data_IF_087728540924
#
_entry.id   IF_087728540924
#
_cell.length_a   1.000
_cell.length_b   1.000
_cell.length_c   1.000
_cell.angle_alpha   90.00
_cell.angle_beta   90.00
_cell.angle_gamma   90.00
#
_symmetry.space_group_name_H-M   'P 1'
#
loop_
_entity.id
_entity.type
_entity.pdbx_description
1 polymer ?
#
# COMPACT_ATOMS: atom_id res chain seq x y z
N UNK A 1 -53.25 11.59 -58.23
CA UNK A 1 -51.77 12.33 -57.85
C UNK A 1 -51.29 12.09 -56.71
N UNK A 2 -50.21 11.00 -56.68
CA UNK A 2 -49.75 10.44 -55.46
C UNK A 2 -48.43 11.47 -55.54
N UNK A 3 -48.03 12.32 -54.36
CA UNK A 3 -47.17 12.89 -54.16
C UNK A 3 -46.25 11.76 -53.24
N UNK A 4 -45.40 11.12 -54.10
CA UNK A 4 -44.23 10.17 -53.69
C UNK A 4 -43.40 11.47 -52.82
N UNK A 5 -43.24 11.69 -51.28
CA UNK A 5 -42.54 12.76 -50.78
C UNK A 5 -41.07 11.86 -50.98
N UNK A 6 -40.01 12.56 -51.17
CA UNK A 6 -38.84 12.31 -50.96
C UNK A 6 -38.41 11.71 -49.81
N UNK A 7 -38.86 10.60 -49.33
CA UNK A 7 -38.05 10.05 -47.88
C UNK A 7 -37.21 9.64 -47.31
N UNK A 8 -35.82 9.67 -48.65
CA UNK A 8 -34.81 9.04 -48.64
C UNK A 8 -33.92 9.53 -47.34
N UNK A 9 -34.24 10.61 -47.43
CA UNK A 9 -33.00 11.32 -46.19
C UNK A 9 -33.59 11.38 -44.72
N UNK A 10 -34.84 10.93 -44.57
CA UNK A 10 -35.56 10.77 -43.33
C UNK A 10 -35.18 9.26 -42.93
N UNK A 11 -35.43 8.39 -43.91
CA UNK A 11 -34.99 7.07 -43.75
C UNK A 11 -33.55 6.59 -43.10
N UNK A 12 -32.73 7.25 -43.76
CA UNK A 12 -31.36 7.46 -43.93
C UNK A 12 -30.67 8.47 -42.54
N UNK A 13 -31.40 9.06 -41.59
CA UNK A 13 -31.54 9.95 -40.45
C UNK A 13 -31.63 8.85 -39.70
N UNK A 14 -33.06 7.98 -39.78
CA UNK A 14 -33.24 6.88 -38.45
C UNK A 14 -32.57 5.77 -38.75
N UNK A 15 -31.98 5.59 -39.64
CA UNK A 15 -30.63 4.47 -39.85
C UNK A 15 -29.87 5.06 -39.24
N UNK A 16 -29.04 5.67 -39.32
CA UNK A 16 -27.97 6.50 -38.67
C UNK A 16 -28.11 6.67 -37.10
N UNK A 17 -29.61 6.98 -36.48
CA UNK A 17 -29.66 7.42 -35.46
C UNK A 17 -30.05 6.03 -34.94
N UNK A 18 -30.18 4.82 -35.25
CA UNK A 18 -30.45 3.76 -34.67
C UNK A 18 -28.93 3.36 -34.49
N UNK A 19 -28.23 3.30 -35.64
CA UNK A 19 -26.83 2.59 -35.65
C UNK A 19 -26.00 3.07 -34.29
N UNK A 20 -25.96 4.95 -34.04
CA UNK A 20 -25.64 5.77 -32.87
C UNK A 20 -25.93 5.31 -32.11
N UNK A 21 -27.07 5.09 -31.73
CA UNK A 21 -28.11 4.65 -30.51
C UNK A 21 -27.76 2.97 -29.44
N UNK A 22 -27.22 2.24 -30.94
CA UNK A 22 -26.63 0.78 -30.67
C UNK A 22 -25.61 0.79 -29.91
N UNK A 23 -24.80 1.29 -30.75
CA UNK A 23 -22.95 2.08 -30.21
C UNK A 23 -22.89 2.91 -29.16
N UNK A 24 -23.81 3.40 -28.87
CA UNK A 24 -23.71 4.30 -27.26
C UNK A 24 -24.44 3.25 -26.30
N UNK A 25 -25.12 2.17 -26.28
CA UNK A 25 -25.64 1.67 -25.54
C UNK A 25 -24.41 0.43 -25.59
N UNK A 26 -24.08 -0.53 -26.32
CA UNK A 26 -22.86 -1.41 -26.20
C UNK A 26 -21.68 -0.31 -25.62
N UNK A 27 -21.30 0.84 -25.76
CA UNK A 27 -19.96 1.81 -24.88
C UNK A 27 -20.62 1.47 -23.56
N UNK A 28 -21.94 2.07 -23.11
CA UNK A 28 -22.62 2.09 -22.01
C UNK A 28 -22.43 0.50 -21.27
N UNK A 29 -22.43 -0.03 -21.72
CA UNK A 29 -22.43 -2.11 -21.03
C UNK A 29 -20.71 -1.84 -21.19
N UNK A 30 -20.48 -2.02 -22.13
CA UNK A 30 -18.83 -2.51 -21.95
C UNK A 30 -17.88 -1.17 -20.61
N UNK A 31 -18.70 0.15 -20.60
CA UNK A 31 -18.17 1.19 -19.40
C UNK A 31 -18.80 0.57 -18.18
N UNK A 32 -19.70 -0.11 -18.13
CA UNK A 32 -20.50 -0.91 -16.85
C UNK A 32 -19.67 -2.05 -16.44
N UNK A 33 -19.26 -3.00 -17.20
CA UNK A 33 -18.21 -3.96 -16.96
C UNK A 33 -16.85 -3.71 -16.67
N UNK A 34 -16.33 -2.12 -17.26
CA UNK A 34 -15.01 -1.86 -16.56
C UNK A 34 -15.05 -1.87 -15.78
N UNK A 35 -15.91 -0.42 -15.00
CA UNK A 35 -16.35 -0.28 -13.75
C UNK A 35 -16.28 -1.53 -12.52
N UNK A 36 -17.20 -2.46 -12.77
CA UNK A 36 -17.76 -3.50 -12.10
C UNK A 36 -15.84 -3.99 -11.97
N UNK A 37 -15.53 -4.34 -12.81
CA UNK A 37 -14.12 -4.76 -12.86
C UNK A 37 -13.07 -4.39 -11.84
N UNK A 38 -12.85 -2.98 -12.71
CA UNK A 38 -12.07 -1.90 -11.22
C UNK A 38 -12.51 -1.85 -10.09
N UNK A 39 -13.95 -1.68 -9.86
CA UNK A 39 -14.63 -2.15 -8.49
C UNK A 39 -13.71 -3.26 -7.49
N UNK A 40 -14.14 -4.16 -8.17
CA UNK A 40 -13.52 -5.60 -7.33
C UNK A 40 -11.90 -5.78 -7.73
N UNK A 41 -10.97 -5.46 -8.17
CA UNK A 41 -9.65 -5.26 -8.29
C UNK A 41 -9.29 -4.17 -7.40
N UNK A 42 -9.91 -3.06 -7.04
CA UNK A 42 -9.90 -2.40 -5.73
C UNK A 42 -9.64 -3.12 -4.72
N UNK A 43 -11.16 -3.52 -4.36
CA UNK A 43 -11.18 -4.03 -3.20
C UNK A 43 -10.39 -5.46 -2.68
N UNK A 44 -10.00 -6.18 -4.00
CA UNK A 44 -8.96 -7.17 -3.73
C UNK A 44 -7.55 -6.81 -3.52
N UNK A 45 -7.41 -5.41 -3.84
CA UNK A 45 -5.73 -4.92 -3.65
C UNK A 45 -6.12 -4.11 -2.07
N UNK A 46 -6.95 -3.47 -2.22
CA UNK A 46 -7.23 -2.91 -0.27
C UNK A 46 -7.01 -3.89 0.99
N UNK A 47 -7.88 -5.11 0.62
CA UNK A 47 -7.84 -6.56 1.48
C UNK A 47 -6.61 -6.71 1.14
N UNK A 48 -5.51 -6.93 0.24
CA UNK A 48 -4.14 -7.41 0.15
C UNK A 48 -2.96 -6.48 1.20
N UNK A 49 -3.65 -5.16 0.52
CA UNK A 49 -2.67 -3.85 1.82
C UNK A 49 -3.19 -4.15 3.28
N UNK A 50 -4.28 -4.44 3.07
CA UNK A 50 -4.08 -4.41 4.83
C UNK A 50 -3.82 -5.92 5.68
N UNK A 51 -3.56 -7.31 4.66
CA UNK A 51 -3.51 -8.49 5.06
C UNK A 51 -1.65 -7.85 5.40
N UNK A 52 -1.18 -7.37 4.19
CA UNK A 52 0.39 -7.38 4.42
C UNK A 52 0.47 -6.19 5.17
N UNK A 53 -0.10 -5.10 5.66
CA UNK A 53 0.21 -4.33 6.95
C UNK A 53 0.06 -4.73 8.21
N UNK A 54 -1.14 -5.20 8.39
CA UNK A 54 -1.43 -6.45 9.67
C UNK A 54 -0.34 -7.47 9.86
N UNK A 55 0.38 -7.98 8.71
CA UNK A 55 1.39 -8.79 8.96
C UNK A 55 3.20 -8.08 9.16
N UNK A 56 3.16 -7.15 8.76
CA UNK A 56 4.25 -6.03 9.23
C UNK A 56 4.28 -6.02 10.87
N UNK A 57 3.16 -5.21 10.81
CA UNK A 57 2.61 -4.89 12.67
C UNK A 57 3.27 -6.06 13.68
N UNK A 58 2.65 -7.08 13.10
CA UNK A 58 2.76 -8.34 14.04
C UNK A 58 3.95 -8.73 14.29
N UNK A 59 4.59 -8.62 12.71
CA UNK A 59 6.03 -9.19 12.97
C UNK A 59 6.89 -8.19 13.61
N UNK A 60 6.93 -6.84 13.66
CA UNK A 60 7.41 -5.86 14.29
C UNK A 60 7.62 -6.15 15.69
N UNK A 61 6.51 -6.53 16.21
CA UNK A 61 6.41 -6.49 17.29
C UNK A 61 6.79 -7.95 18.01
N UNK A 62 6.53 -8.98 18.00
CA UNK A 62 7.53 -10.30 17.71
C UNK A 62 8.90 -9.94 17.69
N UNK A 63 9.62 -9.06 16.96
CA UNK A 63 11.29 -9.17 17.03
C UNK A 63 11.43 -8.03 17.43
N UNK A 64 10.80 -6.83 17.64
CA UNK A 64 11.17 -6.12 19.10
C UNK A 64 11.49 -6.67 20.83
N UNK A 65 10.63 -7.52 20.78
CA UNK A 65 11.03 -8.27 22.29
C UNK A 65 12.25 -8.99 22.24
N UNK A 66 12.66 -9.59 21.76
CA UNK A 66 14.24 -10.62 21.56
C UNK A 66 15.07 -9.30 20.96
N UNK A 67 14.57 -8.43 20.43
CA UNK A 67 15.70 -7.18 20.08
C UNK A 67 16.61 -6.78 21.37
N UNK A 68 15.04 -5.97 21.75
CA UNK A 68 15.18 -5.34 23.20
C UNK A 68 15.68 -5.88 24.28
N UNK A 69 15.48 -7.78 24.43
CA UNK A 69 16.74 -8.72 25.06
C UNK A 69 17.68 -8.26 24.81
N UNK A 70 17.85 -8.81 23.69
CA UNK A 70 19.27 -8.79 23.22
C UNK A 70 20.57 -7.18 23.84
N UNK A 71 19.47 -6.11 23.32
CA UNK A 71 20.04 -4.91 23.29
C UNK A 71 20.57 -4.73 25.08
N UNK A 72 19.56 -5.13 25.62
CA UNK A 72 19.39 -4.62 27.27
C UNK A 72 20.99 -5.54 28.14
N UNK A 73 20.50 -6.85 27.29
CA UNK A 73 21.84 -8.05 27.61
C UNK A 73 23.26 -7.20 27.22
N UNK A 74 23.38 -7.02 26.47
CA UNK A 74 24.50 -6.05 25.46
C UNK A 74 24.73 -4.44 26.59
N UNK A 75 24.20 -3.86 27.12
CA UNK A 75 24.17 -2.78 27.77
C UNK A 75 24.44 -3.58 28.86
N UNK A 76 24.12 -4.56 29.89
CA UNK A 76 24.27 -4.90 30.94
C UNK A 76 26.15 -5.64 31.16
N UNK A 77 26.01 -6.36 30.22
CA UNK A 77 27.76 -6.92 30.16
C UNK A 77 28.46 -5.44 29.75
N UNK A 78 28.38 -4.96 29.13
CA UNK A 78 29.28 -3.93 28.66
C UNK A 78 29.59 -2.73 30.22
N UNK A 79 28.36 -3.32 31.20
CA UNK A 79 28.91 -2.43 32.59
C UNK A 79 29.84 -3.30 33.05
N UNK A 80 30.48 -4.50 32.55
CA UNK A 80 31.16 -5.87 33.89
C UNK A 80 32.53 -5.73 33.14
N UNK A 81 33.70 -6.19 33.57
CA UNK A 81 34.61 -6.10 33.45
C UNK A 81 35.07 -7.23 32.55
N UNK A 82 35.03 -6.78 31.10
CA UNK A 82 35.41 -7.89 30.18
C UNK A 82 36.42 -7.41 29.61
N UNK A 83 37.28 -8.15 28.95
CA UNK A 83 38.91 -8.45 28.20
C UNK A 83 38.16 -7.67 26.93
N UNK A 84 39.32 -6.60 26.45
CA UNK A 84 39.62 -5.88 24.61
C UNK A 84 38.10 -6.63 23.76
N UNK A 85 38.36 -7.98 23.43
CA UNK A 85 38.35 -8.69 22.63
C UNK A 85 36.75 -8.85 23.13
N UNK A 86 36.20 -9.25 23.89
CA UNK A 86 34.61 -9.52 24.61
C UNK A 86 34.37 -8.11 24.44
N UNK A 87 34.77 -7.19 24.96
CA UNK A 87 34.41 -5.96 24.88
C UNK A 87 33.89 -5.44 23.54
N UNK A 88 34.46 -5.87 22.39
CA UNK A 88 34.67 -5.48 21.02
C UNK A 88 33.40 -6.01 20.52
N UNK A 89 33.62 -7.51 21.30
CA UNK A 89 32.38 -8.37 20.44
C UNK A 89 30.67 -7.94 20.94
N UNK A 90 30.82 -7.69 22.01
CA UNK A 90 29.30 -7.36 23.04
C UNK A 90 29.17 -5.99 21.97
N UNK A 91 30.07 -4.70 22.02
CA UNK A 91 30.02 -4.04 21.35
C UNK A 91 29.48 -4.03 19.74
N UNK A 92 29.83 -5.29 19.40
CA UNK A 92 29.68 -5.46 18.24
C UNK A 92 28.36 -5.76 18.07
N UNK A 93 27.69 -6.53 18.69
CA UNK A 93 26.38 -7.33 18.58
C UNK A 93 25.14 -6.18 19.04
N UNK A 94 25.62 -5.11 20.04
CA UNK A 94 24.62 -4.06 20.44
C UNK A 94 24.23 -3.13 19.07
N UNK A 95 26.07 -2.79 18.98
CA UNK A 95 25.42 -2.40 17.46
C UNK A 95 24.66 -2.71 16.25
N UNK A 96 24.71 -3.98 16.01
CA UNK A 96 23.79 -4.65 14.90
C UNK A 96 22.31 -4.82 15.41
N UNK A 97 22.17 -5.06 16.75
CA UNK A 97 21.05 -4.80 17.19
C UNK A 97 20.10 -3.68 17.31
N UNK A 98 20.88 -2.84 17.49
CA UNK A 98 20.49 -1.35 17.03
C UNK A 98 20.41 -1.06 15.44
N UNK A 99 20.74 -1.43 14.81
CA UNK A 99 20.44 -0.97 13.68
C UNK A 99 19.11 -2.10 13.07
N UNK A 100 19.42 -3.07 13.24
CA UNK A 100 18.45 -4.10 12.73
C UNK A 100 17.06 -3.50 13.21
N UNK A 101 17.09 -3.09 15.25
CA UNK A 101 15.64 -2.51 14.97
C UNK A 101 15.41 -0.96 14.27
N UNK A 102 16.40 -0.23 13.81
CA UNK A 102 16.11 0.62 13.08
C UNK A 102 15.44 0.36 11.75
N UNK A 103 16.23 -0.40 11.25
CA UNK A 103 15.54 -1.29 9.50
C UNK A 103 14.71 -2.08 9.85
N UNK A 104 14.09 -2.58 11.01
CA UNK A 104 12.27 -3.29 11.07
C UNK A 104 11.35 -1.94 11.13
N UNK A 105 12.09 -0.72 11.53
CA UNK A 105 11.30 0.34 11.81
C UNK A 105 10.71 1.14 10.65
N UNK A 106 11.84 1.40 9.82
CA UNK A 106 11.65 1.71 8.62
C UNK A 106 10.82 1.22 7.56
N UNK A 107 11.09 -0.15 7.79
CA UNK A 107 10.01 -1.13 6.83
C UNK A 107 8.57 -0.98 7.30
N UNK A 108 8.24 -0.51 8.31
CA UNK A 108 7.04 -0.80 9.05
C UNK A 108 6.94 0.80 8.82
N UNK A 109 7.40 1.83 8.81
CA UNK A 109 6.72 3.12 8.10
C UNK A 109 6.71 3.49 7.26
N UNK A 110 7.14 2.44 6.22
CA UNK A 110 6.97 2.60 4.56
C UNK A 110 5.98 1.96 4.49
N UNK A 111 5.65 0.47 5.21
CA UNK A 111 4.08 -0.07 5.14
C UNK A 111 2.80 0.90 5.27
N UNK A 112 3.01 2.26 6.61
CA UNK A 112 2.01 3.19 7.16
C UNK A 112 1.85 3.69 6.08
N UNK A 113 3.04 4.16 5.22
CA UNK A 113 2.77 5.22 4.25
C UNK A 113 2.61 5.04 3.04
N UNK A 114 2.53 3.55 2.21
CA UNK A 114 1.84 2.83 1.35
C UNK A 114 -0.11 2.69 2.12
N UNK A 115 -0.23 2.44 3.29
CA UNK A 115 -1.44 2.60 3.09
C UNK A 115 -1.95 3.82 3.59
N UNK A 116 -1.38 4.80 3.42
CA UNK A 116 -1.91 5.98 3.75
C UNK A 116 -2.04 6.35 5.43
N UNK A 117 -1.36 5.68 6.08
CA UNK A 117 -1.62 6.09 7.41
C UNK A 117 -0.71 6.70 8.43
N UNK A 118 0.44 7.14 7.90
CA UNK A 118 1.42 7.59 8.25
C UNK A 118 0.66 9.32 9.22
N UNK A 119 0.65 9.44 10.50
CA UNK A 119 0.57 10.10 11.26
C UNK A 119 1.79 11.21 11.50
N UNK A 120 2.43 12.04 11.21
CA UNK A 120 3.36 13.20 11.47
C UNK A 120 2.64 13.40 12.92
N UNK A 121 3.79 13.24 14.18
CA UNK A 121 4.10 13.84 14.86
C UNK A 121 4.64 15.03 15.40
N UNK A 122 3.91 16.23 15.13
CA UNK A 122 4.67 17.76 15.40
C UNK A 122 5.28 17.85 16.70
N UNK A 123 6.78 17.37 17.33
CA UNK A 123 6.72 18.01 18.46
C UNK A 123 7.74 19.31 17.96
N UNK A 124 8.04 20.03 19.26
CA UNK A 124 8.10 21.71 19.00
C UNK A 124 9.71 21.30 19.39
N UNK A 125 10.61 21.72 18.37
CA UNK A 125 11.74 21.72 18.68
C UNK A 125 12.68 22.83 19.51
N UNK A 126 13.01 22.27 20.51
CA UNK A 126 13.63 23.59 21.70
C UNK A 126 14.99 23.24 20.85
N UNK A 127 15.06 24.73 20.47
CA UNK A 127 16.13 25.49 20.06
C UNK A 127 17.02 25.93 20.87
#
# INVERSE_FOLDING_TARGET
MVFAQDITERKQAEESLLKAKNEIEKANQQLRAAAEKSAILAEEAMLANRAKSDFLANMSHELRTPMNAIIGFAEILLSESLSEDQSHYVKTIHRSAKNLLELINDILDFSKIEAGKLHIEIEACKV
#
